data_IF_242713852022
#
_entry.id   IF_242713852022
#
_cell.length_a   1.000
_cell.length_b   1.000
_cell.length_c   1.000
_cell.angle_alpha   90.00
_cell.angle_beta   90.00
_cell.angle_gamma   90.00
#
_symmetry.space_group_name_H-M   'P 1'
#
loop_
_entity.id
_entity.type
_entity.pdbx_description
1 polymer ?
#
# COMPACT_ATOMS: atom_id res chain seq x y z
N UNK A 1 12.92 10.87 2.28
CA UNK A 1 12.80 9.28 2.32
C UNK A 1 12.18 8.58 3.47
N UNK A 2 12.22 9.25 4.64
CA UNK A 2 11.54 8.58 6.11
C UNK A 2 9.85 8.17 5.83
N UNK A 3 9.23 9.15 5.42
CA UNK A 3 7.78 8.95 5.22
C UNK A 3 7.14 7.92 4.63
N UNK A 4 7.62 7.49 3.45
CA UNK A 4 7.55 6.18 2.99
C UNK A 4 7.78 4.99 3.86
N UNK A 5 8.49 5.18 4.57
CA UNK A 5 9.05 3.83 5.84
C UNK A 5 7.64 3.79 6.27
N UNK A 6 7.42 4.98 7.20
CA UNK A 6 6.22 5.08 7.94
C UNK A 6 5.00 4.86 7.38
N UNK A 7 4.86 5.04 6.30
CA UNK A 7 3.51 4.31 5.48
C UNK A 7 3.28 3.14 5.40
N UNK A 8 4.72 2.32 4.58
CA UNK A 8 4.69 1.18 4.53
C UNK A 8 4.54 0.12 6.18
N UNK A 9 5.02 0.77 7.27
CA UNK A 9 5.01 0.23 8.91
C UNK A 9 3.18 0.34 9.24
N UNK A 10 2.21 0.89 8.28
CA UNK A 10 0.85 0.92 8.69
C UNK A 10 0.20 -0.51 7.99
N UNK A 11 0.92 -1.49 7.31
CA UNK A 11 0.62 -2.49 6.37
C UNK A 11 0.93 -3.32 8.11
N UNK A 12 -0.43 -4.54 8.29
CA UNK A 12 0.19 -5.52 9.70
C UNK A 12 1.38 -6.51 8.96
N UNK A 13 2.20 -6.21 9.71
CA UNK A 13 3.22 -7.76 9.04
C UNK A 13 4.31 -7.22 8.52
N UNK A 14 4.28 -5.51 7.74
CA UNK A 14 5.31 -4.72 7.67
C UNK A 14 6.36 -4.13 8.62
N UNK A 15 7.32 -4.13 8.89
CA UNK A 15 8.63 -4.06 10.51
C UNK A 15 9.20 -3.20 9.69
N UNK A 16 9.77 -2.21 10.56
CA UNK A 16 11.06 -1.31 10.01
C UNK A 16 12.17 -1.88 9.12
N UNK A 17 12.64 -2.89 9.40
CA UNK A 17 14.00 -3.79 8.89
C UNK A 17 13.10 -4.20 6.79
N UNK A 18 11.76 -4.54 7.10
CA UNK A 18 10.94 -5.01 5.77
C UNK A 18 11.06 -3.46 4.74
N UNK A 19 10.19 -2.48 5.50
CA UNK A 19 10.00 -1.69 4.84
C UNK A 19 11.08 -0.40 4.37
N UNK A 20 12.78 -0.58 4.90
CA UNK A 20 13.67 -0.65 4.44
C UNK A 20 14.11 -1.21 2.98
N UNK A 21 14.13 -2.61 3.15
CA UNK A 21 14.45 -3.00 1.98
C UNK A 21 13.30 -2.83 0.64
N UNK A 22 11.45 -2.82 1.16
CA UNK A 22 10.90 -2.43 -0.06
C UNK A 22 11.76 -1.04 -0.54
N UNK A 23 12.08 -0.02 0.19
CA UNK A 23 12.47 1.01 -0.45
C UNK A 23 13.05 0.90 -1.29
N UNK A 24 14.69 0.26 -1.14
CA UNK A 24 15.56 0.01 -1.52
C UNK A 24 15.41 -1.14 -2.67
N UNK A 25 14.12 -2.50 -3.10
CA UNK A 25 13.80 -2.68 -4.19
C UNK A 25 12.80 -1.20 -4.85
N UNK A 26 13.11 -0.24 -4.57
CA UNK A 26 11.60 1.01 -5.38
C UNK A 26 10.62 0.69 -5.21
N UNK A 27 10.23 -0.22 -3.95
CA UNK A 27 8.54 -0.12 -3.56
C UNK A 27 8.05 1.00 -2.49
N UNK A 28 8.71 2.32 -3.21
CA UNK A 28 8.60 3.45 -1.97
C UNK A 28 6.88 3.63 -1.35
N UNK A 29 6.08 3.23 -2.33
CA UNK A 29 5.01 3.62 -1.77
C UNK A 29 3.60 2.48 -1.68
N UNK A 30 2.71 2.47 -0.98
CA UNK A 30 1.35 1.59 -1.03
C UNK A 30 0.93 1.31 -2.03
N UNK A 31 0.66 2.30 -3.16
CA UNK A 31 0.01 1.96 -4.14
C UNK A 31 1.25 1.47 -5.12
N UNK A 32 2.45 1.04 -4.79
CA UNK A 32 3.18 0.09 -5.86
C UNK A 32 3.39 -0.97 -4.90
N UNK A 33 3.64 -0.92 -4.29
CA UNK A 33 2.97 -2.41 -3.66
C UNK A 33 1.94 -2.87 -3.80
N UNK A 34 0.79 -1.97 -3.76
CA UNK A 34 -0.70 -2.85 -4.12
C UNK A 34 -0.60 -2.93 -6.01
N UNK A 35 0.08 -2.45 -6.97
CA UNK A 35 0.53 -3.14 -8.39
C UNK A 35 1.42 -3.77 -8.14
N UNK A 36 2.54 -4.24 -6.96
CA UNK A 36 3.70 -5.03 -7.45
C UNK A 36 3.09 -6.13 -6.94
N UNK A 37 2.13 -7.31 -7.18
CA UNK A 37 1.51 -8.69 -6.13
C UNK A 37 2.26 -9.26 -5.68
N UNK A 38 2.07 -9.87 -5.29
CA UNK A 38 2.64 -11.50 -4.58
C UNK A 38 3.94 -11.94 -5.14
N UNK A 39 3.99 -11.62 -6.30
CA UNK A 39 5.59 -12.26 -7.29
C UNK A 39 6.62 -11.37 -6.81
N UNK A 40 6.41 -9.59 -6.38
CA UNK A 40 7.38 -8.62 -6.44
C UNK A 40 7.60 -8.52 -4.84
N UNK A 41 6.81 -8.65 -4.29
CA UNK A 41 7.04 -8.90 -2.57
C UNK A 41 7.71 -10.35 -2.16
N UNK A 42 7.56 -11.20 -3.09
CA UNK A 42 8.27 -12.59 -2.28
C UNK A 42 9.41 -13.14 -3.05
N UNK A 43 9.92 -11.97 -3.59
CA UNK A 43 11.35 -11.79 -4.52
C UNK A 43 12.16 -11.12 -3.07
N UNK A 44 11.59 -10.31 -2.12
CA UNK A 44 12.61 -10.05 -1.59
C UNK A 44 12.67 -10.91 0.10
N UNK A 45 13.79 -11.24 -0.12
CA UNK A 45 14.48 -12.21 1.12
C UNK A 45 13.85 -11.75 2.51
N UNK A 46 13.26 -12.58 3.46
CA UNK A 46 12.47 -12.47 4.89
C UNK A 46 11.43 -11.98 4.94
N UNK A 47 10.56 -12.02 3.69
CA UNK A 47 9.03 -11.97 3.53
C UNK A 47 8.38 -13.49 4.27
N UNK A 48 7.09 -13.60 4.53
CA UNK A 48 6.47 -14.75 4.53
C UNK A 48 5.13 -14.49 4.17
N UNK A 49 5.14 -15.85 2.78
CA UNK A 49 4.15 -15.65 1.91
C UNK A 49 2.74 -15.92 2.16
N UNK A 50 2.41 -16.58 3.65
CA UNK A 50 1.30 -16.65 4.10
C UNK A 50 0.31 -14.85 4.81
N UNK A 51 1.62 -13.95 4.85
CA UNK A 51 1.30 -12.69 5.31
C UNK A 51 1.24 -11.75 4.16
N UNK A 52 1.95 -12.32 3.01
CA UNK A 52 1.89 -11.14 1.93
C UNK A 52 0.61 -11.26 0.94
N UNK A 53 -0.26 -11.90 0.85
CA UNK A 53 -1.45 -12.22 0.78
C UNK A 53 -2.39 -10.93 1.77
N UNK A 54 -2.11 -11.17 2.31
CA UNK A 54 -2.95 -10.08 3.89
C UNK A 54 -2.41 -8.93 3.41
N UNK A 55 -0.71 -8.33 3.43
CA UNK A 55 -0.35 -6.99 3.17
C UNK A 55 -0.59 -6.51 1.80
N UNK A 56 -0.95 -7.64 0.57
CA UNK A 56 -1.54 -7.01 -0.60
C UNK A 56 -2.86 -6.63 -0.65
N UNK A 57 -3.63 -7.17 -0.22
CA UNK A 57 -5.25 -7.20 0.52
C UNK A 57 -5.38 -5.72 1.34
N UNK A 58 -4.50 -5.41 2.19
CA UNK A 58 -4.44 -4.46 2.60
C UNK A 58 -4.02 -3.19 1.96
N UNK A 59 -3.04 -3.20 1.23
CA UNK A 59 -2.21 -2.29 0.23
C UNK A 59 -3.56 -1.79 -0.55
N UNK A 60 -4.66 -2.54 -1.31
CA UNK A 60 -5.08 -2.40 -2.10
C UNK A 60 -6.76 -2.04 -1.69
N UNK A 61 -6.50 -2.38 -0.46
CA UNK A 61 -7.82 -1.65 -0.08
C UNK A 61 -7.67 -0.08 0.43
N UNK A 62 -6.64 0.07 0.99
CA UNK A 62 -6.25 1.62 1.41
C UNK A 62 -5.94 2.48 -0.45
N UNK A 63 -5.61 1.82 -1.39
CA UNK A 63 -5.31 2.40 -2.32
C UNK A 63 -6.55 2.27 -2.87
N UNK A 64 -7.50 1.73 -3.26
CA UNK A 64 -8.80 1.62 -3.61
C UNK A 64 -9.82 2.47 -2.98
N UNK A 65 -9.88 2.79 -1.28
CA UNK A 65 -10.28 3.80 -0.87
C UNK A 65 -10.17 4.97 -1.02
N UNK A 66 -8.61 4.92 -1.38
CA UNK A 66 -8.07 6.66 -1.65
C UNK A 66 -8.36 7.30 -3.06
N UNK A 67 -9.16 6.16 -3.90
CA UNK A 67 -9.79 6.63 -5.31
C UNK A 67 -11.55 6.80 -4.78
N UNK A 68 -12.00 5.95 -3.58
CA UNK A 68 -13.37 6.41 -3.51
C UNK A 68 -13.75 7.70 -3.09
N UNK A 69 -12.29 8.08 -1.93
CA UNK A 69 -12.29 9.86 -1.69
C UNK A 69 -11.96 10.84 -2.52
N UNK A 70 -11.56 10.40 -3.47
CA UNK A 70 -11.54 11.54 -4.42
C UNK A 70 -13.01 11.81 -5.20
N UNK A 71 -14.23 10.70 -4.83
CA UNK A 71 -15.52 11.37 -5.37
C UNK A 71 -16.81 11.86 -3.98
N UNK A 72 -15.97 13.16 -3.50
CA UNK A 72 -16.65 13.78 -2.97
C UNK A 72 -17.17 14.40 -3.44
N UNK A 73 -18.15 14.26 -4.11
CA UNK A 73 -19.54 15.77 -4.32
C UNK A 73 -18.98 16.55 -5.42
N UNK A 74 -19.61 16.22 -6.80
CA UNK A 74 -20.05 16.98 -7.89
C UNK A 74 -21.43 16.75 -7.90
N UNK A 75 -22.49 17.12 -7.53
CA UNK A 75 -23.92 18.42 -7.65
C UNK A 75 -24.34 18.37 -6.29
N UNK A 76 -24.19 19.63 -5.67
CA UNK A 76 -24.84 20.82 -5.25
C UNK A 76 -25.45 21.25 -6.62
N UNK A 77 -26.38 21.15 -7.10
CA UNK A 77 -27.42 22.06 -7.51
C UNK A 77 -28.80 22.35 -7.50
N UNK A 78 -29.20 23.47 -6.69
CA UNK A 78 -30.76 23.46 -6.34
C UNK A 78 -31.35 23.23 -7.54
N UNK A 79 -32.68 22.82 -7.45
CA UNK A 79 -33.71 23.57 -8.34
C UNK A 79 -34.90 23.78 -7.45
N UNK A 80 -35.56 24.56 -8.21
CA UNK A 80 -36.31 25.38 -7.40
C UNK A 80 -37.67 25.04 -6.80
#
# INVERSE_FOLDING_TARGET
MKSHIKELQKLKGIGAVLSQRLVESSYDTIAKVAAAEEKGLSRIAGMNPQKLHSIVTQARTMTGEAEKSQHTWTKCSCDK
#
